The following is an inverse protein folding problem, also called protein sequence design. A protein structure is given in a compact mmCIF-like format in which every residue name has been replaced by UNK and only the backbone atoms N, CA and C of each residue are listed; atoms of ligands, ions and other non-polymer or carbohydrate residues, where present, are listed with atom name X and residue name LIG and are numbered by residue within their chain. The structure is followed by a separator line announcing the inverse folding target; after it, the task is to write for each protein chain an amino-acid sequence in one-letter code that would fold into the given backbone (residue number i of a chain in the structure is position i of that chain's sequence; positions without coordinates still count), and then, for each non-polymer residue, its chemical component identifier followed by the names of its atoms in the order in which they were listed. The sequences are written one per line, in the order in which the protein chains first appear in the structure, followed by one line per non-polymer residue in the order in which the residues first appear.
data_IF_727538242407
#
_entry.id   IF_727538242407
#
_cell.length_a   1.000
_cell.length_b   1.000
_cell.length_c   1.000
_cell.angle_alpha   90.00
_cell.angle_beta   90.00
_cell.angle_gamma   90.00
#
_symmetry.space_group_name_H-M   'P 1'
#
loop_
_entity.id
_entity.type
_entity.pdbx_description
1 polymer ?
#
# COMPACT_ATOMS: atom_id res chain seq x y z
N UNK A 1 16.97 -2.40 22.07
CA UNK A 1 15.72 -3.13 21.77
C UNK A 1 15.07 -2.45 21.32
N UNK A 2 14.38 -3.13 19.88
CA UNK A 2 13.73 -2.04 18.83
C UNK A 2 12.01 -2.02 19.60
N UNK A 3 11.87 -0.87 19.82
CA UNK A 3 10.55 -0.26 20.47
C UNK A 3 9.31 -1.10 19.90
N UNK A 4 8.57 -1.88 20.83
CA UNK A 4 6.76 -2.87 20.30
C UNK A 4 6.42 -2.11 21.16
N UNK A 5 5.04 -1.90 20.04
CA UNK A 5 3.74 -0.77 20.38
C UNK A 5 2.38 -1.92 20.18
N UNK A 6 1.70 -1.83 20.91
CA UNK A 6 0.61 -2.82 21.43
C UNK A 6 -0.21 -2.47 20.00
N UNK A 7 -0.83 -3.28 19.46
CA UNK A 7 -1.93 -3.44 18.62
C UNK A 7 -3.58 -2.58 19.32
N UNK A 8 -4.12 -2.00 18.31
CA UNK A 8 -5.19 -1.38 18.67
C UNK A 8 -6.27 -2.64 18.40
N UNK A 9 -7.31 -2.44 19.43
CA UNK A 9 -8.32 -3.22 19.67
C UNK A 9 -9.02 -4.17 18.00
N UNK A 10 -9.25 -3.23 17.57
CA UNK A 10 -9.92 -3.13 15.88
C UNK A 10 -8.68 -3.86 15.37
N UNK A 11 -7.49 -3.78 15.11
CA UNK A 11 -6.16 -4.20 14.45
C UNK A 11 -5.26 -6.09 15.29
N UNK A 12 -6.41 -6.13 16.16
CA UNK A 12 -6.04 -7.69 17.21
C UNK A 12 -7.69 -8.17 16.28
N UNK A 13 -8.69 -7.73 16.38
CA UNK A 13 -9.84 -8.79 16.13
C UNK A 13 -9.32 -8.66 14.12
N UNK A 14 -9.10 -7.75 13.67
CA UNK A 14 -9.05 -7.77 12.28
C UNK A 14 -7.64 -8.79 11.68
N UNK A 15 -6.79 -9.55 13.21
CA UNK A 15 -5.69 -10.30 12.42
C UNK A 15 -5.28 -11.21 13.01
N UNK A 16 -6.69 -11.75 12.90
CA UNK A 16 -7.09 -12.95 13.51
C UNK A 16 -6.88 -14.30 12.21
N UNK A 17 -6.47 -15.26 12.15
CA UNK A 17 -6.54 -16.52 11.09
C UNK A 17 -7.70 -16.34 10.62
N UNK A 18 -8.63 -16.09 10.88
CA UNK A 18 -10.18 -16.04 10.07
C UNK A 18 -10.64 -15.00 9.39
N UNK A 19 -10.38 -13.73 9.91
CA UNK A 19 -10.30 -12.76 9.18
C UNK A 19 -9.49 -11.84 8.48
N UNK A 20 -9.05 -12.03 7.54
CA UNK A 20 -8.51 -10.75 6.47
C UNK A 20 -8.72 -10.17 5.45
N UNK A 21 -8.78 -8.90 6.19
CA UNK A 21 -9.41 -7.61 5.47
C UNK A 21 -8.23 -6.87 4.39
N UNK A 22 -8.48 -6.84 3.05
CA UNK A 22 -7.28 -5.88 2.32
C UNK A 22 -8.23 -4.77 1.88
N UNK A 23 -8.09 -3.69 1.80
CA UNK A 23 -8.16 -2.26 1.24
C UNK A 23 -7.46 -2.19 0.32
N UNK A 24 -8.21 -2.03 -0.97
CA UNK A 24 -7.31 -2.32 -2.18
C UNK A 24 -7.67 -0.87 -2.77
N UNK A 25 -6.62 0.16 -3.39
CA UNK A 25 -6.27 1.50 -3.99
C UNK A 25 -6.21 1.28 -5.19
N UNK A 26 -6.96 1.66 -6.41
CA UNK A 26 -6.37 1.48 -7.78
C UNK A 26 -6.29 3.39 -7.93
N UNK A 27 -5.12 3.72 -8.69
CA UNK A 27 -4.90 4.96 -8.91
C UNK A 27 -4.08 4.99 -10.43
N UNK A 28 -5.04 5.11 -11.99
CA UNK A 28 -5.07 5.38 -12.55
C UNK A 28 -4.64 6.78 -13.53
N UNK A 29 -3.08 6.76 -14.28
CA UNK A 29 -2.75 7.59 -14.13
C UNK A 29 -2.57 7.90 -15.75
N UNK A 30 -2.49 9.46 -15.98
CA UNK A 30 -2.38 9.82 -17.20
C UNK A 30 -1.03 10.21 -17.77
N UNK A 31 0.00 9.67 -16.73
CA UNK A 31 1.19 9.74 -17.50
C UNK A 31 1.60 8.52 -17.01
N UNK A 32 2.93 7.93 -18.11
CA UNK A 32 3.68 6.62 -17.88
C UNK A 32 4.19 6.60 -16.41
N UNK A 33 4.38 5.71 -16.15
CA UNK A 33 5.43 5.73 -14.70
C UNK A 33 6.49 4.78 -15.48
N UNK A 34 7.78 5.87 -15.72
CA UNK A 34 8.59 5.66 -16.83
C UNK A 34 9.81 5.14 -15.25
N UNK A 35 9.86 4.84 -14.42
CA UNK A 35 10.66 4.30 -13.31
C UNK A 35 10.00 3.47 -11.99
N UNK A 36 10.06 2.24 -11.71
CA UNK A 36 9.97 2.05 -10.41
C UNK A 36 10.99 2.33 -9.49
N UNK A 37 12.35 2.77 -9.91
CA UNK A 37 12.94 3.84 -9.12
C UNK A 37 12.31 5.17 -8.25
N UNK A 38 11.43 6.16 -9.18
CA UNK A 38 10.87 7.03 -8.63
C UNK A 38 9.72 6.83 -7.70
N UNK A 39 8.83 5.32 -8.01
CA UNK A 39 8.50 5.43 -7.02
C UNK A 39 8.92 4.48 -5.86
N UNK A 40 9.73 3.77 -5.92
CA UNK A 40 10.51 3.18 -5.03
C UNK A 40 11.24 4.99 -3.87
N UNK A 41 11.86 5.62 -4.27
CA UNK A 41 11.85 7.27 -3.81
C UNK A 41 10.57 7.67 -2.62
N UNK A 42 9.47 8.05 -3.57
CA UNK A 42 8.30 8.25 -3.46
C UNK A 42 7.93 7.47 -2.05
N UNK A 43 8.12 5.91 -2.01
CA UNK A 43 7.87 5.50 -1.18
C UNK A 43 8.58 5.96 0.78
N UNK A 44 9.78 5.40 -0.43
CA UNK A 44 10.85 6.05 1.29
C UNK A 44 10.71 7.06 1.62
N UNK A 45 10.84 7.85 0.96
CA UNK A 45 10.94 9.56 1.43
C UNK A 45 9.37 10.36 2.06
N UNK A 46 8.46 9.64 1.15
CA UNK A 46 7.06 10.35 1.55
C UNK A 46 6.26 9.25 2.43
N UNK A 47 5.79 8.22 1.61
CA UNK A 47 4.86 7.22 2.12
C UNK A 47 5.15 6.34 3.40
N UNK A 48 6.57 5.68 3.40
CA UNK A 48 6.73 5.27 5.21
C UNK A 48 7.56 6.17 6.44
N UNK A 49 7.64 7.40 6.34
CA UNK A 49 7.42 8.27 6.55
C UNK A 49 5.88 8.59 7.69
N UNK A 50 5.16 8.73 6.78
CA UNK A 50 3.27 9.40 7.31
C UNK A 50 3.23 8.19 8.04
N UNK A 51 3.19 6.74 8.28
CA UNK A 51 3.04 6.40 9.78
C UNK A 51 3.80 5.29 10.11
N UNK A 52 4.52 4.98 11.34
CA UNK A 52 5.42 4.09 11.89
C UNK A 52 4.69 2.56 11.69
N UNK A 53 4.02 2.54 11.20
CA UNK A 53 2.99 1.29 11.17
C UNK A 53 3.35 0.68 9.56
N UNK A 54 3.30 1.51 8.67
CA UNK A 54 4.09 1.34 7.13
C UNK A 54 5.58 0.85 7.29
N UNK A 55 6.45 0.68 8.39
CA UNK A 55 7.19 0.38 8.47
C UNK A 55 7.74 -0.71 9.88
N UNK A 56 6.50 -1.37 9.97
CA UNK A 56 6.52 -2.22 11.28
C UNK A 56 5.40 -3.55 10.93
N UNK A 57 5.93 -4.88 11.07
CA UNK A 57 5.55 -5.69 11.38
C UNK A 57 4.33 -6.23 12.91
N UNK A 58 3.35 -7.29 12.48
CA UNK A 58 2.90 -7.94 13.72
C UNK A 58 3.95 -9.02 14.33
N UNK A 59 4.06 -8.36 15.40
CA UNK A 59 4.67 -9.70 16.15
C UNK A 59 4.38 -10.40 17.41
N UNK A 60 3.91 -11.78 17.70
CA UNK A 60 3.51 -11.66 19.52
C UNK A 60 4.16 -12.23 20.21
N UNK A 61 4.33 -11.73 21.33
CA UNK A 61 4.84 -11.81 22.80
C UNK A 61 4.73 -13.16 23.24
N UNK A 62 5.88 -13.44 24.51
CA UNK A 62 5.84 -14.54 24.79
C UNK A 62 4.27 -15.43 25.95
N UNK A 63 3.88 -13.74 25.81
CA UNK A 63 2.43 -14.59 26.48
C UNK A 63 1.06 -14.60 25.30
N UNK A 64 1.55 -14.59 24.34
CA UNK A 64 0.75 -14.46 23.04
C UNK A 64 -0.01 -12.92 22.41
N UNK A 65 0.49 -11.96 23.22
CA UNK A 65 -0.08 -10.77 22.54
C UNK A 65 0.53 -9.79 21.21
N UNK A 66 0.08 -9.25 20.37
CA UNK A 66 0.32 -8.90 19.63
C UNK A 66 1.01 -7.61 19.31
N UNK A 67 1.56 -7.26 18.79
CA UNK A 67 2.55 -5.62 18.84
C UNK A 67 3.17 -5.75 17.68
N UNK A 68 3.05 -4.11 16.91
CA UNK A 68 3.69 -3.52 16.50
C UNK A 68 5.40 -3.46 16.78
N UNK A 69 5.87 -4.03 15.42
CA UNK A 69 7.40 -4.40 16.15
C UNK A 69 8.17 -3.23 14.84
N UNK A 70 8.87 -2.33 14.81
CA UNK A 70 9.74 -1.56 13.45
C UNK A 70 10.42 -2.49 12.89
N UNK A 71 10.59 -2.13 11.77
CA UNK A 71 11.66 -2.61 10.92
C UNK A 71 12.34 -1.92 9.94
N UNK A 72 13.66 -2.61 9.65
CA UNK A 72 13.93 -1.54 8.01
C UNK A 72 13.44 -2.31 7.00
N UNK A 73 12.36 -1.65 6.08
CA UNK A 73 11.42 -1.79 4.96
C UNK A 73 12.70 -2.30 3.79
N UNK A 74 12.22 -3.87 2.93
CA UNK A 74 13.32 -3.57 1.77
C UNK A 74 11.94 -3.54 0.62
N UNK A 75 11.76 -2.53 0.50
CA UNK A 75 10.95 -1.59 -1.08
C UNK A 75 10.57 -2.94 -1.89
N UNK A 76 11.91 -3.29 -2.62
CA UNK A 76 11.82 -4.21 -3.60
C UNK A 76 10.95 -5.66 -3.50
N UNK A 77 10.59 -5.49 -1.95
CA UNK A 77 9.84 -7.06 -1.56
C UNK A 77 7.99 -6.35 -1.72
N UNK A 78 8.10 -5.02 -1.35
CA UNK A 78 6.67 -4.74 -1.59
C UNK A 78 6.15 -4.16 -3.05
N UNK A 79 7.16 -4.03 -4.08
CA UNK A 79 6.61 -3.52 -5.46
C UNK A 79 6.56 -5.05 -5.92
N UNK A 80 5.58 -5.06 -6.84
CA UNK A 80 5.26 -5.43 -7.92
C UNK A 80 5.27 -5.08 -9.21
N UNK A 81 5.17 -5.51 -10.76
CA UNK A 81 5.70 -5.50 -11.42
C UNK A 81 5.08 -6.03 -12.56
N UNK A 82 3.89 -6.52 -13.07
CA UNK A 82 3.07 -7.70 -13.75
C UNK A 82 3.69 -7.87 -15.03
N UNK A 83 3.70 -8.86 -15.59
CA UNK A 83 4.12 -8.55 -16.98
C UNK A 83 2.63 -9.31 -17.97
N UNK A 84 2.43 -8.37 -18.70
CA UNK A 84 0.70 -8.53 -19.79
C UNK A 84 1.24 -9.22 -20.97
N UNK A 85 0.61 -9.92 -21.68
CA UNK A 85 1.27 -9.93 -22.99
C UNK A 85 0.72 -9.07 -23.98
N UNK A 86 1.91 -8.75 -24.87
CA UNK A 86 2.50 -7.85 -25.54
C UNK A 86 1.22 -7.77 -26.85
N UNK A 87 0.83 -6.39 -28.13
CA UNK A 87 0.38 -6.26 -29.07
C UNK A 87 -1.12 -6.11 -28.87
N UNK A 88 -1.40 -5.92 -27.73
CA UNK A 88 -2.53 -5.20 -27.64
C UNK A 88 -2.99 -3.66 -27.70
N UNK A 89 -3.85 -3.07 -28.26
CA UNK A 89 -3.88 -1.37 -27.79
C UNK A 89 -4.45 -1.06 -26.12
N UNK A 90 -5.56 -1.87 -25.83
CA UNK A 90 -6.24 -1.69 -24.07
C UNK A 90 -5.83 -2.85 -23.57
N UNK A 91 -5.75 -2.84 -21.80
CA UNK A 91 -5.81 -3.59 -21.25
C UNK A 91 -6.83 -3.89 -20.00
N UNK A 92 -7.69 -3.02 -20.42
CA UNK A 92 -8.91 -3.01 -19.28
C UNK A 92 -9.22 -4.74 -18.85
N UNK A 93 -9.37 -5.52 -19.38
CA UNK A 93 -9.55 -7.20 -18.96
C UNK A 93 -8.97 -7.42 -18.56
N UNK A 94 -7.38 -7.41 -18.60
CA UNK A 94 -5.95 -7.59 -17.93
C UNK A 94 -5.90 -7.25 -16.45
N UNK A 95 -5.92 -6.22 -16.66
CA UNK A 95 -5.99 -4.54 -15.22
C UNK A 95 -7.46 -5.38 -14.51
N UNK A 96 -8.50 -6.05 -14.93
CA UNK A 96 -9.39 -6.34 -14.13
C UNK A 96 -9.19 -7.72 -13.59
N UNK A 97 -8.95 -8.81 -14.48
CA UNK A 97 -7.86 -10.24 -13.90
C UNK A 97 -7.28 -9.74 -12.84
N UNK A 98 -6.37 -8.88 -12.90
CA UNK A 98 -5.14 -8.89 -12.27
C UNK A 98 -5.78 -8.27 -10.85
N UNK A 99 -6.10 -7.48 -11.11
CA UNK A 99 -7.09 -6.82 -9.77
C UNK A 99 -7.85 -8.16 -8.73
N UNK A 100 -8.83 -8.61 -9.71
CA UNK A 100 -9.31 -9.78 -8.63
C UNK A 100 -8.61 -11.09 -8.25
N UNK A 101 -7.33 -11.12 -9.03
CA UNK A 101 -6.59 -12.39 -8.48
C UNK A 101 -6.16 -11.97 -7.46
N UNK A 102 -5.36 -10.73 -7.02
CA UNK A 102 -4.30 -10.30 -6.15
C UNK A 102 -5.52 -9.71 -4.75
N UNK A 103 -7.00 -9.82 -5.46
CA UNK A 103 -7.84 -9.00 -3.73
C UNK A 103 -8.11 -10.10 -3.22
N UNK A 104 -7.83 -11.71 -3.42
CA UNK A 104 -8.22 -12.74 -2.07
C UNK A 104 -6.98 -13.17 -1.94
N UNK A 105 -5.85 -12.99 -2.33
CA UNK A 105 -4.27 -13.20 -1.35
C UNK A 105 -4.07 -12.30 -0.38
N UNK A 106 -3.33 -13.02 0.54
CA UNK A 106 -3.27 -12.62 2.05
C UNK A 106 -1.55 -11.73 1.69
N UNK A 107 -1.46 -11.11 2.91
CA UNK A 107 0.06 -9.75 2.71
C UNK A 107 0.59 -11.35 4.26
N UNK A 108 1.89 -11.47 3.71
CA UNK A 108 2.33 -12.26 4.54
C UNK A 108 2.87 -11.03 5.69
N UNK A 109 2.37 -11.82 7.24
CA UNK A 109 2.96 -11.11 8.00
C UNK A 109 4.18 -10.54 8.64
N UNK A 110 5.27 -11.60 7.90
CA UNK A 110 6.81 -11.12 8.05
C UNK A 110 7.03 -9.90 7.57
N UNK A 111 6.66 -9.18 6.87
CA UNK A 111 7.23 -7.79 6.30
C UNK A 111 5.85 -7.04 6.56
N UNK A 112 5.57 -5.81 6.33
CA UNK A 112 4.81 -4.10 6.82
C UNK A 112 3.57 -4.43 5.35
N UNK A 113 2.43 -4.81 6.66
CA UNK A 113 0.96 -5.20 5.98
C UNK A 113 0.71 -4.70 4.41
N UNK A 114 1.49 -4.10 3.56
CA UNK A 114 1.13 -3.54 2.18
C UNK A 114 2.16 -3.76 1.17
N UNK A 115 1.62 -3.51 0.26
CA UNK A 115 2.15 -3.62 -1.23
C UNK A 115 1.47 -2.35 -2.57
N UNK A 116 1.88 -2.72 -3.48
CA UNK A 116 2.16 -1.86 -4.70
C UNK A 116 2.67 -2.70 -5.37
N UNK A 117 1.52 -2.41 -6.90
CA UNK A 117 1.96 -2.89 -8.13
C UNK A 117 1.83 -2.20 -9.09
N UNK A 118 2.46 -1.80 -10.07
CA UNK A 118 3.17 -0.89 -11.20
C UNK A 118 2.63 -1.44 -12.77
N UNK A 119 1.27 -0.93 -12.83
CA UNK A 119 0.96 -1.40 -14.00
C UNK A 119 1.64 -0.63 -15.11
N UNK A 120 2.05 -1.16 -16.15
CA UNK A 120 2.78 -0.56 -17.19
C UNK A 120 1.95 -0.29 -18.55
N UNK A 121 0.56 -0.39 -18.15
CA UNK A 121 0.26 -1.29 -19.75
C UNK A 121 -1.43 -0.37 -19.67
N UNK A 122 -1.64 0.67 -20.86
CA UNK A 122 -2.62 1.47 -21.09
C UNK A 122 -3.72 0.72 -21.16
N UNK A 123 -4.73 1.52 -20.61
CA UNK A 123 -6.59 0.83 -20.34
C UNK A 123 -7.20 1.76 -21.31
N UNK A 124 -8.19 2.44 -21.56
CA UNK A 124 -9.41 3.07 -21.74
C UNK A 124 -9.13 4.30 -21.40
N UNK A 125 -9.40 4.23 -20.27
CA UNK A 125 -9.17 5.53 -19.42
C UNK A 125 -7.45 6.32 -18.76
N UNK A 126 -6.42 5.12 -18.97
CA UNK A 126 -5.13 5.71 -18.42
C UNK A 126 -4.31 5.06 -19.19
N UNK A 127 -2.85 5.91 -18.95
CA UNK A 127 -1.63 5.19 -20.00
C UNK A 127 -1.19 3.91 -18.73
N UNK A 128 -1.65 3.95 -17.78
CA UNK A 128 -1.00 3.15 -16.64
C UNK A 128 -1.30 3.13 -15.29
N UNK A 129 -1.79 2.15 -13.93
CA UNK A 129 -2.23 2.20 -13.09
C UNK A 129 -1.16 1.83 -11.74
N UNK A 130 -1.33 2.69 -10.54
CA UNK A 130 -0.81 1.96 -9.61
C UNK A 130 -2.20 1.10 -8.71
N UNK A 131 -1.72 -0.32 -8.17
CA UNK A 131 -2.66 -1.36 -7.01
C UNK A 131 -1.93 -1.06 -5.69
N UNK A 132 -2.72 -0.46 -4.78
CA UNK A 132 -1.99 -0.61 -3.58
C UNK A 132 -3.29 -1.39 -3.39
N UNK A 133 -2.38 -2.63 -1.91
CA UNK A 133 -2.77 -2.95 -1.38
C UNK A 133 -2.55 -2.80 0.50
N UNK A 134 -3.41 -2.87 1.04
CA UNK A 134 -3.34 -2.44 2.59
C UNK A 134 -4.15 -3.35 3.64
N UNK A 135 -3.69 -4.09 4.40
CA UNK A 135 -4.21 -4.58 5.15
C UNK A 135 -5.15 -3.63 6.30
N UNK A 136 -6.38 -4.30 6.72
CA UNK A 136 -7.25 -3.09 7.62
C UNK A 136 -6.89 -2.86 8.62
N UNK A 137 -5.62 -3.96 9.44
CA UNK A 137 -5.02 -3.31 10.97
C UNK A 137 -4.32 -2.56 10.63
N UNK A 138 -3.90 -1.85 9.60
CA UNK A 138 -3.17 -0.71 9.47
C UNK A 138 -3.77 0.51 10.13
N UNK A 139 -5.04 0.88 9.49
CA UNK A 139 -5.78 2.16 9.70
C UNK A 139 -7.00 1.29 9.12
N UNK A 140 -8.24 2.10 9.13
CA UNK A 140 -9.44 2.39 8.07
C UNK A 140 -9.33 3.52 6.89
N UNK A 141 -10.40 3.23 5.92
CA UNK A 141 -10.17 4.04 4.89
C UNK A 141 -10.22 5.27 4.94
N UNK A 142 -10.84 6.25 5.88
CA UNK A 142 -10.23 7.62 5.75
C UNK A 142 -8.70 7.90 6.44
N UNK A 143 -7.77 7.13 7.29
CA UNK A 143 -6.79 7.11 6.99
C UNK A 143 -5.64 6.57 6.21
N UNK A 144 -6.57 5.51 5.30
CA UNK A 144 -5.53 5.64 3.84
C UNK A 144 -6.08 6.51 3.01
N UNK A 145 -6.93 7.34 3.01
CA UNK A 145 -7.11 8.52 2.20
C UNK A 145 -6.38 9.78 2.59
N UNK A 146 -5.84 9.61 3.78
CA UNK A 146 -5.66 10.89 4.18
C UNK A 146 -4.49 10.48 3.81
N UNK A 147 -3.62 9.79 4.43
CA UNK A 147 -2.08 9.09 3.77
C UNK A 147 -1.66 9.23 2.05
N UNK A 148 -2.76 8.94 1.07
CA UNK A 148 -2.59 8.81 -0.12
C UNK A 148 -2.23 10.31 -0.88
N UNK A 149 -3.79 11.12 0.06
CA UNK A 149 -3.51 12.69 -0.19
C UNK A 149 -2.16 13.63 0.34
N UNK A 150 -1.72 12.76 1.30
CA UNK A 150 -0.53 13.44 1.95
C UNK A 150 0.66 12.86 1.26
N UNK A 151 0.62 12.16 -0.12
CA UNK A 151 1.67 11.69 -0.97
C UNK A 151 1.01 12.59 -2.43
N UNK A 152 0.23 13.52 -2.34
CA UNK A 152 0.24 14.70 -3.45
C UNK A 152 0.35 15.60 -2.79
N UNK A 153 1.12 16.23 -3.80
CA UNK A 153 0.86 17.62 -3.88
C UNK A 153 -0.34 18.48 -4.61
N UNK A 154 -0.89 19.71 -4.43
CA UNK A 154 -1.91 20.70 -5.06
C UNK A 154 -0.91 20.62 -6.48
N UNK A 155 -2.10 20.87 -7.57
CA UNK A 155 -1.43 21.29 -8.85
C UNK A 155 -1.13 22.54 -9.15
N UNK A 156 -2.07 23.48 -8.47
CA UNK A 156 -1.98 24.50 -8.16
C UNK A 156 -1.26 25.60 -7.38
N UNK A 157 -0.88 24.90 -6.11
CA UNK A 157 -0.07 24.89 -5.44
C UNK A 157 1.09 23.94 -4.68
N UNK A 158 2.02 23.63 -5.59
CA UNK A 158 2.55 22.76 -4.89
C UNK A 158 3.46 22.66 -3.59
N UNK A 159 3.83 23.29 -3.23
CA UNK A 159 4.04 24.49 -1.79
C UNK A 159 3.66 23.96 -0.35
N UNK A 160 2.05 23.85 -0.69
CA UNK A 160 1.11 23.83 0.08
C UNK A 160 1.05 22.27 0.57
N UNK A 161 1.04 22.23 1.77
CA UNK A 161 0.88 20.78 2.48
C UNK A 161 -1.04 20.40 2.27
N UNK A 162 -1.07 19.02 2.25
CA UNK A 162 -2.35 18.52 2.24
C UNK A 162 -2.43 18.13 3.50
N UNK A 163 -2.96 18.96 4.49
CA UNK A 163 -3.27 18.30 6.27
C UNK A 163 -4.37 18.38 6.20
N UNK A 164 -4.50 16.76 5.92
CA UNK A 164 -6.27 16.19 6.41
C UNK A 164 -5.02 15.53 8.16
N UNK A 165 -5.73 15.53 9.03
CA UNK A 165 -5.86 14.45 10.14
C UNK A 165 -5.63 12.97 9.72
N UNK A 166 -4.57 12.52 10.74
CA UNK A 166 -4.03 11.26 10.27
C UNK A 166 -4.85 10.38 11.56
N UNK A 167 -5.73 9.16 11.20
CA UNK A 167 -5.96 8.15 12.63
C UNK A 167 -5.63 6.93 12.21
N UNK A 168 -4.39 7.02 12.90
CA UNK A 168 -3.93 5.66 12.52
C UNK A 168 -4.14 4.37 13.91
#
# INVERSE_FOLDING_TARGET
MAEEEPLSPTAQDLSSSVLNLIVLGVLELSNPLDDSQFIIKGLDAIFLPINPRFSSIMVRDEHGVQKWRKVQVKLEEHIKVPVFPQGLEQYDEFLQDYISSISMEPLPFTKPLWDVSIIKYPTSSAVGALVVRLHHALGDGYSFMAALLACCKRADDPLSLTHLPLFF
#
